data_IF_330034409621
#
_entry.id   IF_330034409621
#
_cell.length_a   1.000
_cell.length_b   1.000
_cell.length_c   1.000
_cell.angle_alpha   90.00
_cell.angle_beta   90.00
_cell.angle_gamma   90.00
#
_symmetry.space_group_name_H-M   'P 1'
#
loop_
_entity.id
_entity.type
_entity.pdbx_description
1 polymer ?
#
# COMPACT_ATOMS: atom_id res chain seq x y z
N UNK A 1 -60.93 -1.81 -11.49
CA UNK A 1 -60.27 -0.46 -10.40
C UNK A 1 -60.47 -0.60 -9.46
N UNK A 2 -58.97 -0.89 -8.97
CA UNK A 2 -58.53 0.79 -8.28
C UNK A 2 -58.44 1.24 -7.14
N UNK A 3 -56.53 0.91 -6.97
CA UNK A 3 -56.01 1.61 -5.60
C UNK A 3 -56.90 1.81 -4.27
N UNK A 4 -56.68 1.60 -2.85
CA UNK A 4 -55.43 2.73 -2.89
C UNK A 4 -54.80 2.10 -1.78
N UNK A 5 -53.49 2.03 -1.08
CA UNK A 5 -52.84 1.91 0.20
C UNK A 5 -53.58 2.84 1.25
N UNK A 6 -53.47 2.61 2.58
CA UNK A 6 -53.40 3.61 3.44
C UNK A 6 -52.39 2.90 4.75
N UNK A 7 -51.45 3.76 4.72
CA UNK A 7 -50.62 3.81 5.71
C UNK A 7 -51.29 4.14 7.32
N UNK A 8 -51.20 3.26 8.00
CA UNK A 8 -51.78 3.56 9.07
C UNK A 8 -50.76 4.04 9.80
N UNK A 9 -50.39 5.30 9.95
CA UNK A 9 -49.64 6.13 10.62
C UNK A 9 -50.31 6.61 12.35
N UNK A 10 -49.52 5.79 13.30
CA UNK A 10 -50.35 6.03 14.72
C UNK A 10 -49.88 7.30 15.09
N UNK A 11 -51.47 8.27 15.42
CA UNK A 11 -51.32 9.12 16.52
C UNK A 11 -50.14 9.15 17.38
N UNK A 12 -49.47 10.55 17.49
CA UNK A 12 -48.49 10.83 18.64
C UNK A 12 -49.45 11.29 19.70
N UNK A 13 -49.21 10.69 20.56
CA UNK A 13 -49.94 11.47 22.33
C UNK A 13 -49.28 12.70 22.75
N UNK A 14 -49.29 13.46 23.19
CA UNK A 14 -48.85 14.29 23.75
C UNK A 14 -48.09 13.60 25.35
N UNK A 15 -46.74 14.36 25.64
CA UNK A 15 -46.34 13.67 26.81
C UNK A 15 -46.65 13.83 27.87
N UNK A 16 -46.66 12.92 28.37
CA UNK A 16 -47.90 12.83 30.24
C UNK A 16 -46.71 14.33 31.37
N UNK A 17 -47.51 15.63 31.41
CA UNK A 17 -46.70 15.92 32.71
C UNK A 17 -45.86 15.69 33.57
N UNK A 18 -44.48 15.37 33.84
CA UNK A 18 -43.65 14.68 34.79
C UNK A 18 -44.19 15.80 36.10
N UNK A 19 -44.94 14.56 36.85
CA UNK A 19 -44.60 14.41 38.10
C UNK A 19 -43.50 14.31 38.57
N UNK A 20 -42.98 14.95 39.67
CA UNK A 20 -40.95 14.70 40.12
C UNK A 20 -41.21 13.34 40.68
N UNK A 21 -39.82 12.99 40.18
CA UNK A 21 -39.61 11.61 41.59
C UNK A 21 -38.54 12.51 41.69
N UNK A 22 -38.53 12.29 43.00
CA UNK A 22 -37.40 12.13 44.02
C UNK A 22 -36.62 10.98 43.63
N UNK A 23 -35.19 11.42 43.65
CA UNK A 23 -34.66 10.22 43.47
C UNK A 23 -33.33 10.24 44.03
N UNK A 24 -32.80 9.90 45.13
CA UNK A 24 -31.78 9.46 46.27
C UNK A 24 -30.24 9.48 45.19
N UNK A 25 -29.23 10.38 45.73
CA UNK A 25 -28.25 10.43 44.38
C UNK A 25 -27.29 9.42 45.36
N UNK A 26 -26.98 8.01 45.24
CA UNK A 26 -25.96 7.01 45.01
C UNK A 26 -24.71 7.30 44.27
N UNK A 27 -24.13 8.04 44.59
CA UNK A 27 -22.77 8.24 43.90
C UNK A 27 -21.41 7.31 44.17
N UNK A 28 -22.01 5.85 43.69
CA UNK A 28 -20.94 5.15 43.52
C UNK A 28 -19.87 5.73 42.05
N UNK A 29 -18.74 6.11 42.20
CA UNK A 29 -18.09 6.55 41.28
C UNK A 29 -17.77 5.54 40.88
N UNK A 30 -18.23 4.80 40.00
CA UNK A 30 -17.68 3.89 38.83
C UNK A 30 -17.33 4.99 37.35
N UNK A 31 -16.14 5.83 37.67
CA UNK A 31 -15.29 6.04 36.54
C UNK A 31 -15.89 5.60 34.75
N UNK A 32 -17.03 5.78 34.38
CA UNK A 32 -17.38 5.36 33.28
C UNK A 32 -16.20 5.50 32.38
N UNK A 33 -15.85 4.16 31.53
CA UNK A 33 -14.20 4.31 31.02
C UNK A 33 -14.75 5.30 29.58
N UNK A 34 -13.85 6.47 29.79
CA UNK A 34 -13.82 7.24 28.92
C UNK A 34 -13.93 6.43 27.05
N UNK A 35 -14.74 6.47 26.60
CA UNK A 35 -14.81 5.96 25.29
C UNK A 35 -13.81 6.84 24.18
N UNK A 36 -12.49 5.98 24.61
CA UNK A 36 -10.88 6.78 23.59
C UNK A 36 -11.51 6.25 22.40
N UNK A 37 -11.84 6.88 21.45
CA UNK A 37 -12.17 6.35 20.02
C UNK A 37 -11.15 6.08 19.30
N UNK A 38 -10.88 4.40 19.08
CA UNK A 38 -9.29 4.56 18.35
C UNK A 38 -9.31 4.87 16.93
N UNK A 39 -8.25 5.21 16.71
CA UNK A 39 -7.89 5.84 15.42
C UNK A 39 -8.12 5.01 14.08
N UNK A 40 -7.34 3.55 14.63
CA UNK A 40 -6.96 2.58 13.51
C UNK A 40 -7.50 1.22 14.45
N UNK A 41 -8.56 0.47 14.22
CA UNK A 41 -8.91 -0.54 14.47
C UNK A 41 -7.58 -1.84 14.01
N UNK A 42 -7.10 -3.00 14.73
CA UNK A 42 -6.48 -4.12 14.35
C UNK A 42 -7.23 -5.12 13.36
N UNK A 43 -6.17 -5.54 12.22
CA UNK A 43 -6.31 -6.47 11.59
C UNK A 43 -7.88 -7.37 11.78
N UNK A 44 -7.51 -7.89 12.93
CA UNK A 44 -8.67 -9.11 13.29
C UNK A 44 -10.05 -8.85 13.90
N UNK A 45 -9.64 -7.03 14.59
CA UNK A 45 -11.56 -6.42 14.67
C UNK A 45 -12.00 -6.16 13.73
N UNK A 46 -10.72 -5.71 12.45
CA UNK A 46 -11.75 -5.03 10.93
C UNK A 46 -12.58 -5.83 10.13
N UNK A 47 -11.41 -7.26 10.44
CA UNK A 47 -11.94 -8.59 9.50
C UNK A 47 -13.81 -8.88 10.32
N UNK A 48 -13.69 -9.14 11.57
CA UNK A 48 -14.39 -9.28 12.27
C UNK A 48 -15.43 -8.26 12.56
N UNK A 49 -15.10 -7.27 11.73
CA UNK A 49 -15.98 -6.09 12.26
C UNK A 49 -16.39 -5.80 13.59
N UNK A 50 -15.72 -6.00 14.62
CA UNK A 50 -16.24 -5.61 16.01
C UNK A 50 -15.33 -4.71 16.33
N UNK A 51 -15.74 -3.91 17.55
CA UNK A 51 -15.52 -2.68 18.17
C UNK A 51 -13.76 -3.32 18.92
N UNK A 52 -12.93 -2.49 18.50
CA UNK A 52 -11.49 -2.71 18.65
C UNK A 52 -11.06 -1.67 19.74
N UNK A 53 -10.31 -2.33 20.97
CA UNK A 53 -10.02 -1.15 22.34
C UNK A 53 -8.46 -0.44 21.74
N UNK A 54 -8.12 -0.67 20.86
CA UNK A 54 -6.66 -0.06 20.93
C UNK A 54 -5.49 -0.43 21.49
N UNK A 55 -6.18 -1.15 22.71
CA UNK A 55 -4.97 -1.53 23.63
C UNK A 55 -3.86 -1.91 22.97
N UNK A 56 -2.37 -1.48 23.29
CA UNK A 56 -0.90 -2.21 22.70
C UNK A 56 -0.39 -2.75 23.76
N UNK A 57 0.38 -4.27 23.39
CA UNK A 57 0.33 -4.64 21.93
C UNK A 57 -0.37 -5.44 21.42
N UNK A 58 -1.10 -5.92 22.47
CA UNK A 58 -2.77 -7.02 21.74
C UNK A 58 -4.05 -6.07 22.47
N UNK A 59 -5.19 -5.67 21.72
CA UNK A 59 -6.45 -5.28 22.06
C UNK A 59 -7.23 -6.44 22.72
N UNK A 60 -7.59 -5.88 24.10
CA UNK A 60 -8.57 -6.44 24.86
C UNK A 60 -9.45 -7.83 24.47
N UNK A 61 -9.66 -7.38 22.86
CA UNK A 61 -10.89 -8.42 22.56
C UNK A 61 -10.05 -9.69 21.77
N UNK A 62 -9.24 -9.22 21.04
CA UNK A 62 -7.50 -10.24 20.46
C UNK A 62 -7.20 -11.05 21.38
N UNK A 63 -7.09 -10.80 22.96
CA UNK A 63 -6.60 -11.01 24.01
C UNK A 63 -7.30 -11.79 24.71
N UNK A 64 -8.34 -11.58 24.84
CA UNK A 64 -9.20 -12.29 25.34
C UNK A 64 -9.54 -13.45 24.20
N UNK A 65 -9.43 -13.43 23.17
CA UNK A 65 -10.06 -14.47 22.33
C UNK A 65 -8.51 -15.10 22.25
N UNK A 66 -7.71 -15.33 22.32
CA UNK A 66 -6.45 -15.98 22.34
C UNK A 66 -5.90 -15.68 20.28
N UNK A 67 -6.51 -14.43 19.96
CA UNK A 67 -6.23 -14.35 18.19
C UNK A 67 -4.83 -13.28 18.04
N UNK A 68 -4.50 -13.77 16.72
CA UNK A 68 -3.32 -12.61 16.56
C UNK A 68 -4.11 -11.51 16.47
N UNK A 69 -3.37 -10.60 17.19
CA UNK A 69 -3.74 -9.27 17.28
C UNK A 69 -2.18 -8.16 16.10
N UNK A 70 -2.56 -7.64 14.56
CA UNK A 70 -1.95 -6.97 14.01
C UNK A 70 -2.37 -6.19 13.87
N UNK A 71 -1.77 -4.60 13.50
CA UNK A 71 -1.77 -3.62 13.45
C UNK A 71 -0.99 -3.38 12.13
N UNK A 72 -1.85 -3.11 11.50
CA UNK A 72 -1.25 -2.45 9.60
C UNK A 72 -0.70 -1.26 10.12
N UNK A 73 0.58 -0.87 9.37
CA UNK A 73 1.30 0.03 9.66
C UNK A 73 0.75 1.25 8.74
N UNK A 74 0.45 2.11 8.86
CA UNK A 74 -0.51 2.95 7.41
C UNK A 74 0.72 3.76 6.79
N UNK A 75 0.73 3.77 5.72
CA UNK A 75 1.36 4.91 4.91
C UNK A 75 3.05 4.82 4.61
N UNK A 76 3.93 4.31 5.73
CA UNK A 76 4.90 4.28 5.76
C UNK A 76 5.63 2.76 4.38
N UNK A 77 5.04 2.29 4.68
CA UNK A 77 4.83 0.56 4.05
C UNK A 77 4.81 0.87 2.47
N UNK A 78 3.68 1.74 2.12
CA UNK A 78 3.96 1.89 0.33
C UNK A 78 4.70 2.54 0.11
N UNK A 79 5.15 3.70 0.82
CA UNK A 79 6.24 4.36 0.23
C UNK A 79 8.17 3.86 0.28
N UNK A 80 7.66 3.00 1.34
CA UNK A 80 8.89 2.53 1.40
C UNK A 80 9.18 1.06 0.29
N UNK A 81 7.78 0.66 0.36
CA UNK A 81 8.08 -0.26 -1.23
C UNK A 81 8.30 -0.12 -2.11
N UNK A 82 7.58 1.15 -2.38
CA UNK A 82 7.91 2.07 -3.81
C UNK A 82 9.55 1.96 -3.84
N UNK A 83 9.93 2.99 -2.38
CA UNK A 83 11.62 2.78 -3.26
C UNK A 83 12.26 1.83 -3.40
N UNK A 84 11.99 0.77 -2.37
CA UNK A 84 12.66 -0.72 -2.39
C UNK A 84 12.47 -0.69 -4.27
N UNK A 85 11.15 -1.23 -4.83
CA UNK A 85 10.93 -1.21 -6.10
C UNK A 85 11.85 -0.40 -7.15
N UNK A 86 12.33 1.14 -6.57
CA UNK A 86 12.70 2.02 -7.91
C UNK A 86 14.89 1.24 -7.55
N UNK A 87 14.77 1.21 -5.78
CA UNK A 87 16.64 0.75 -5.98
C UNK A 87 16.74 -0.50 -6.58
N UNK A 88 15.92 -1.26 -6.66
CA UNK A 88 16.05 -2.89 -6.96
C UNK A 88 16.43 -2.64 -8.66
N UNK A 89 15.52 -1.66 -9.54
CA UNK A 89 15.55 -1.47 -10.38
C UNK A 89 16.38 -0.78 -10.89
N UNK A 90 16.98 0.22 -10.27
CA UNK A 90 18.50 0.86 -10.24
C UNK A 90 19.52 0.02 -10.24
N UNK A 91 19.90 -1.07 -9.32
CA UNK A 91 20.59 -2.01 -9.45
C UNK A 91 20.59 -3.20 -10.59
N UNK A 92 19.67 -3.28 -10.84
CA UNK A 92 19.32 -4.47 -12.22
C UNK A 92 20.08 -3.53 -13.24
N UNK A 93 19.78 -2.45 -13.69
CA UNK A 93 20.54 -1.73 -14.85
C UNK A 93 21.87 -1.35 -14.57
N UNK A 94 22.24 -0.71 -13.58
CA UNK A 94 23.56 -1.07 -12.91
C UNK A 94 24.57 -2.13 -13.13
N UNK A 95 23.94 -3.30 -12.53
CA UNK A 95 24.32 -4.84 -13.07
C UNK A 95 24.91 -4.91 -14.25
N UNK A 96 23.64 -4.96 -15.38
CA UNK A 96 23.86 -5.04 -16.62
C UNK A 96 25.08 -3.87 -17.44
N UNK A 97 25.20 -2.76 -16.76
CA UNK A 97 26.37 -1.91 -17.48
C UNK A 97 27.46 -2.70 -16.67
N UNK A 98 27.72 -3.59 -15.95
CA UNK A 98 29.03 -3.97 -15.35
C UNK A 98 29.05 -5.41 -16.31
N UNK A 99 28.14 -5.86 -16.82
CA UNK A 99 28.09 -6.60 -17.17
C UNK A 99 28.95 -6.88 -18.76
N UNK A 100 28.13 -5.49 -19.19
CA UNK A 100 28.41 -5.47 -20.64
C UNK A 100 29.86 -4.88 -20.81
N UNK A 101 30.47 -4.00 -19.34
CA UNK A 101 32.19 -3.64 -19.39
C UNK A 101 32.96 -5.14 -19.31
N UNK A 102 32.27 -6.18 -18.91
CA UNK A 102 33.20 -7.61 -18.64
C UNK A 102 33.14 -8.27 -19.94
N UNK A 103 31.70 -7.90 -20.49
CA UNK A 103 31.85 -9.38 -21.79
C UNK A 103 32.49 -8.80 -22.72
N UNK A 104 32.47 -7.66 -23.40
CA UNK A 104 32.93 -6.78 -24.48
C UNK A 104 34.34 -6.48 -24.16
N UNK A 105 34.69 -6.60 -25.91
CA UNK A 105 36.05 -6.29 -26.17
C UNK A 105 36.58 -4.68 -25.45
N UNK A 106 37.87 -4.66 -25.31
CA UNK A 106 38.39 -3.46 -24.65
C UNK A 106 38.11 -2.06 -25.75
N UNK A 107 37.52 -2.30 -26.59
CA UNK A 107 37.43 -1.44 -27.93
C UNK A 107 36.22 -0.53 -27.37
N UNK A 108 35.24 -1.23 -27.27
CA UNK A 108 33.61 -1.31 -26.93
C UNK A 108 33.81 -0.78 -25.46
N UNK A 109 34.79 -1.65 -24.61
CA UNK A 109 34.37 -1.16 -23.66
C UNK A 109 34.92 0.27 -22.79
N UNK A 110 36.12 0.78 -23.78
CA UNK A 110 36.47 2.39 -23.89
C UNK A 110 35.01 3.34 -24.26
N UNK A 111 34.91 2.94 -25.30
CA UNK A 111 33.65 3.52 -25.64
C UNK A 111 32.10 3.84 -24.57
N UNK A 112 31.74 2.58 -24.04
CA UNK A 112 30.88 2.82 -22.56
C UNK A 112 31.65 3.31 -21.61
N UNK A 113 32.58 3.67 -21.33
CA UNK A 113 33.38 4.38 -20.44
C UNK A 113 33.29 6.04 -20.46
N UNK A 114 33.10 6.19 -22.04
CA UNK A 114 33.21 7.80 -22.27
C UNK A 114 31.80 8.44 -22.62
N UNK A 115 30.84 7.44 -22.99
CA UNK A 115 29.65 7.84 -23.01
C UNK A 115 29.31 7.92 -21.32
N UNK A 116 29.70 7.09 -20.26
CA UNK A 116 29.48 7.77 -18.91
C UNK A 116 30.15 8.93 -18.59
N UNK A 117 31.32 8.97 -18.83
CA UNK A 117 31.96 10.37 -18.97
C UNK A 117 31.68 11.54 -19.30
N UNK A 118 30.43 11.41 -20.71
CA UNK A 118 30.31 12.91 -21.07
C UNK A 118 28.57 12.66 -20.05
N UNK A 119 28.28 12.01 -19.32
CA UNK A 119 27.15 12.68 -17.73
C UNK A 119 26.08 11.74 -18.83
N UNK A 120 26.00 10.58 -19.93
CA UNK A 120 24.93 9.98 -20.70
C UNK A 120 24.39 8.90 -18.94
N UNK A 121 22.98 9.14 -18.73
CA UNK A 121 22.34 8.39 -17.80
C UNK A 121 22.56 6.17 -18.34
N UNK A 122 22.97 5.56 -17.53
CA UNK A 122 22.98 4.23 -17.77
C UNK A 122 21.93 3.41 -18.55
N UNK A 123 20.51 3.88 -18.57
CA UNK A 123 19.78 3.45 -18.93
C UNK A 123 19.60 3.92 -20.78
N UNK A 124 20.43 5.29 -21.22
CA UNK A 124 20.54 5.43 -22.29
C UNK A 124 21.29 4.47 -22.67
N UNK A 125 22.63 4.67 -21.97
CA UNK A 125 23.76 3.74 -23.02
C UNK A 125 23.38 2.25 -23.30
N UNK A 126 22.38 1.67 -21.98
CA UNK A 126 22.13 0.09 -22.91
C UNK A 126 21.11 0.61 -23.60
N UNK A 127 20.25 0.98 -23.65
CA UNK A 127 19.37 1.78 -25.02
C UNK A 127 20.05 1.52 -26.14
N UNK A 128 21.21 2.67 -26.61
CA UNK A 128 21.85 3.21 -27.64
C UNK A 128 23.15 1.59 -28.03
N UNK A 129 23.59 1.00 -27.16
CA UNK A 129 24.07 -0.12 -27.21
C UNK A 129 23.06 -1.54 -28.25
N UNK A 130 21.72 -1.79 -27.34
CA UNK A 130 20.64 -2.95 -27.56
C UNK A 130 20.63 -2.43 -29.34
N UNK A 131 20.50 -1.03 -29.69
CA UNK A 131 19.98 -0.34 -30.88
C UNK A 131 21.18 -0.57 -31.91
N UNK A 132 22.48 -0.41 -31.80
CA UNK A 132 23.67 -1.06 -32.28
C UNK A 132 23.16 -2.25 -32.85
N UNK A 133 23.47 -3.08 -31.66
CA UNK A 133 23.28 -4.65 -32.04
C UNK A 133 22.76 -5.22 -33.00
N UNK A 134 21.38 -4.39 -32.29
CA UNK A 134 20.40 -4.55 -33.89
C UNK A 134 20.50 -4.62 -35.21
N UNK A 135 21.36 -3.30 -35.53
CA UNK A 135 21.44 -2.98 -36.29
C UNK A 135 22.53 -3.85 -37.34
N UNK A 136 23.87 -3.83 -36.66
CA UNK A 136 24.88 -5.06 -36.79
C UNK A 136 23.94 -6.22 -37.45
N UNK A 137 23.50 -6.98 -36.76
CA UNK A 137 22.45 -8.04 -36.90
C UNK A 137 21.80 -8.22 -37.62
N UNK A 138 20.94 -7.14 -38.49
CA UNK A 138 20.43 -6.82 -39.89
C UNK A 138 21.33 -7.06 -41.14
N UNK A 139 22.67 -6.35 -40.65
CA UNK A 139 23.39 -5.78 -41.92
C UNK A 139 24.16 -7.37 -42.23
N UNK A 140 24.14 -8.22 -41.21
CA UNK A 140 24.89 -9.40 -41.55
C UNK A 140 23.71 -10.81 -42.56
N UNK A 141 22.39 -10.51 -42.03
CA UNK A 141 21.54 -11.01 -42.46
C UNK A 141 21.15 -10.88 -44.26
N UNK A 142 21.28 -9.51 -44.39
CA UNK A 142 21.25 -8.75 -45.55
C UNK A 142 22.39 -9.51 -46.90
N UNK A 143 23.48 -9.71 -45.92
CA UNK A 143 24.93 -10.10 -46.92
C UNK A 143 24.59 -11.73 -47.12
N UNK A 144 24.02 -12.28 -46.19
CA UNK A 144 23.88 -13.96 -46.29
C UNK A 144 22.69 -14.16 -47.32
N UNK A 145 21.52 -13.21 -47.72
CA UNK A 145 20.70 -13.98 -48.73
C UNK A 145 20.52 -13.21 -50.11
N UNK A 146 21.51 -13.37 -50.56
CA UNK A 146 21.73 -12.99 -51.85
C UNK A 146 22.54 -14.03 -52.40
N UNK A 147 21.86 -15.98 -52.69
CA UNK A 147 22.83 -16.69 -53.55
C UNK A 147 21.47 -17.60 -54.41
#
# INVERSE_FOLDING_TARGET
>A
MSSSDSSYNRPILPAPTRSEPQMHISHTLLLRPSRIGVSVACESCRRRKTRCSGQRPRCEKCDTNGTACTYALPLKDHELRQQIRTLKTQQEVNGKLIELLRSRNAGEASLILNLLRQNTSVQGILRQIELGDMLCNLSHQADHGCS
#
